data_IF_893564302925
#
_entry.id   IF_893564302925
#
_cell.length_a   1.000
_cell.length_b   1.000
_cell.length_c   1.000
_cell.angle_alpha   90.00
_cell.angle_beta   90.00
_cell.angle_gamma   90.00
#
_symmetry.space_group_name_H-M   'P 1'
#
loop_
_entity.id
_entity.type
_entity.pdbx_description
1 polymer ?
#
# COMPACT_ATOMS: atom_id res chain seq x y z
N UNK A 1 -19.54 16.20 26.55
CA UNK A 1 -19.02 14.63 25.82
C UNK A 1 -18.77 13.92 27.35
N UNK A 2 -19.97 13.86 28.44
CA UNK A 2 -19.90 13.01 29.43
C UNK A 2 -19.72 12.12 29.66
N UNK A 3 -20.26 11.07 28.20
CA UNK A 3 -19.90 9.70 28.30
C UNK A 3 -18.85 8.84 27.50
N UNK A 4 -18.26 9.73 26.48
CA UNK A 4 -16.89 9.51 25.82
C UNK A 4 -17.44 8.73 24.39
N UNK A 5 -16.59 9.26 23.28
CA UNK A 5 -16.98 9.04 22.22
C UNK A 5 -17.52 7.88 21.47
N UNK A 6 -17.31 6.65 22.12
CA UNK A 6 -18.08 5.43 22.17
C UNK A 6 -19.57 5.26 21.78
N UNK A 7 -19.57 5.98 23.21
CA UNK A 7 -21.00 6.33 23.65
C UNK A 7 -21.73 7.01 22.94
N UNK A 8 -21.30 8.02 22.47
CA UNK A 8 -21.73 8.93 21.59
C UNK A 8 -22.16 8.56 20.02
N UNK A 9 -21.31 7.64 19.60
CA UNK A 9 -21.06 6.89 18.47
C UNK A 9 -21.85 5.36 17.78
N UNK A 10 -22.33 5.38 19.56
CA UNK A 10 -22.85 4.05 19.66
C UNK A 10 -22.19 2.90 19.00
N UNK A 11 -20.81 2.90 19.44
CA UNK A 11 -20.06 2.02 18.32
C UNK A 11 -18.92 1.27 19.40
N UNK A 12 -18.52 -0.03 19.29
CA UNK A 12 -17.66 -0.51 20.15
C UNK A 12 -16.00 -0.87 19.90
N UNK A 13 -16.21 -0.62 18.07
CA UNK A 13 -15.05 -0.78 17.80
C UNK A 13 -14.05 0.18 18.03
N UNK A 14 -12.85 0.30 17.62
CA UNK A 14 -11.55 0.83 18.12
C UNK A 14 -12.05 2.67 17.02
N UNK A 15 -11.98 3.67 17.84
CA UNK A 15 -11.95 4.93 17.01
C UNK A 15 -10.76 5.61 16.77
N UNK A 16 -10.50 5.94 15.53
CA UNK A 16 -9.33 6.90 15.36
C UNK A 16 -10.09 8.06 15.43
N UNK A 17 -9.11 9.66 15.06
CA UNK A 17 -9.75 10.53 14.98
C UNK A 17 -8.16 11.53 14.45
N UNK A 18 -8.91 12.07 13.40
CA UNK A 18 -7.91 13.21 12.60
C UNK A 18 -7.56 14.38 13.92
N UNK A 19 -6.46 15.26 13.43
CA UNK A 19 -6.23 16.24 14.55
C UNK A 19 -6.75 17.66 13.92
N UNK A 20 -7.21 17.61 12.53
CA UNK A 20 -7.94 18.53 11.82
C UNK A 20 -7.11 19.58 11.16
N UNK A 21 -5.85 18.97 11.13
CA UNK A 21 -4.73 20.09 10.66
C UNK A 21 -5.44 20.44 8.99
N UNK A 22 -5.77 19.23 8.63
CA UNK A 22 -6.89 19.06 7.00
C UNK A 22 -7.56 20.50 6.37
N UNK A 23 -8.15 20.99 7.84
CA UNK A 23 -9.75 22.01 7.90
C UNK A 23 -8.98 23.10 8.08
N UNK A 24 -7.80 23.15 8.80
CA UNK A 24 -6.88 24.11 9.11
C UNK A 24 -6.73 25.50 7.83
N UNK A 25 -6.15 24.18 6.86
CA UNK A 25 -6.32 24.30 5.11
C UNK A 25 -7.22 24.74 4.39
N UNK A 26 -8.51 24.54 4.97
CA UNK A 26 -10.07 24.77 3.56
C UNK A 26 -10.52 26.06 4.77
N UNK A 27 -10.38 26.14 5.91
CA UNK A 27 -11.27 27.23 6.46
C UNK A 27 -9.97 28.69 7.52
N UNK A 28 -9.00 28.13 6.95
CA UNK A 28 -7.86 29.16 7.82
C UNK A 28 -7.58 28.71 9.36
N UNK A 29 -7.16 29.36 9.67
CA UNK A 29 -5.88 28.38 11.15
C UNK A 29 -6.67 28.70 11.92
N UNK A 30 -6.47 27.21 12.68
CA UNK A 30 -7.14 27.03 13.83
C UNK A 30 -6.02 27.20 15.22
N UNK A 31 -6.38 28.32 16.10
CA UNK A 31 -5.32 28.58 17.21
C UNK A 31 -5.51 27.79 18.28
N UNK A 32 -5.02 26.16 17.96
CA UNK A 32 -5.10 24.85 18.94
C UNK A 32 -3.49 24.42 18.98
N UNK A 33 -2.85 24.13 20.43
CA UNK A 33 -1.63 23.60 20.48
C UNK A 33 -1.60 21.97 20.06
N UNK A 34 -0.28 21.68 20.25
CA UNK A 34 -0.06 20.21 19.66
C UNK A 34 -0.17 19.27 20.83
N UNK A 35 -0.35 20.26 22.13
CA UNK A 35 -0.84 19.73 23.30
C UNK A 35 -2.25 19.42 23.82
N UNK A 36 -3.02 20.50 23.31
CA UNK A 36 -4.08 20.90 23.79
C UNK A 36 -4.87 19.70 23.07
N UNK A 37 -4.82 19.72 21.07
CA UNK A 37 -5.28 19.06 20.56
C UNK A 37 -5.59 16.87 21.00
N UNK A 38 -4.62 17.05 21.26
CA UNK A 38 -3.99 15.09 21.92
C UNK A 38 -4.41 15.23 23.29
N UNK A 39 -4.65 16.44 24.50
CA UNK A 39 -5.11 16.16 25.23
C UNK A 39 -7.32 16.36 24.90
N UNK A 40 -7.44 16.96 24.23
CA UNK A 40 -8.86 16.73 23.42
C UNK A 40 -9.33 15.51 23.57
N UNK A 41 -8.81 14.79 22.50
CA UNK A 41 -9.02 13.84 21.95
C UNK A 41 -8.45 12.39 23.34
N UNK A 42 -7.86 12.22 24.02
CA UNK A 42 -7.48 11.33 24.99
C UNK A 42 -8.75 11.57 25.70
N UNK A 43 -9.47 13.25 26.39
CA UNK A 43 -10.23 13.09 27.17
C UNK A 43 -11.93 12.99 26.50
N UNK A 44 -11.91 12.60 25.72
CA UNK A 44 -12.77 12.50 24.99
C UNK A 44 -13.00 10.77 24.59
N UNK A 45 -12.17 9.91 25.01
CA UNK A 45 -11.88 8.58 25.24
C UNK A 45 -11.65 7.93 23.72
N UNK A 46 -10.84 8.53 22.79
CA UNK A 46 -10.56 7.86 21.88
C UNK A 46 -9.74 6.72 21.83
N UNK A 47 -9.28 5.68 20.65
CA UNK A 47 -8.36 4.76 20.71
C UNK A 47 -7.33 5.26 20.31
N UNK A 48 -7.27 5.58 19.49
CA UNK A 48 -5.99 6.32 18.62
C UNK A 48 -6.49 7.64 18.07
N UNK A 49 -5.47 8.76 18.57
CA UNK A 49 -5.52 9.96 18.57
C UNK A 49 -4.35 10.39 17.23
N UNK A 50 -4.64 11.63 16.37
CA UNK A 50 -3.38 11.73 15.31
C UNK A 50 -3.05 13.78 16.21
N UNK A 51 -1.58 13.77 16.01
CA UNK A 51 -0.60 14.71 16.75
C UNK A 51 -0.95 15.77 15.61
N UNK A 52 -0.93 16.77 16.10
CA UNK A 52 -0.90 18.37 14.78
C UNK A 52 -0.05 18.18 14.43
N UNK A 53 0.11 18.13 12.96
CA UNK A 53 0.73 18.12 12.36
C UNK A 53 1.58 19.35 11.54
N UNK A 54 2.04 19.71 10.44
CA UNK A 54 2.29 20.81 9.59
C UNK A 54 2.06 20.68 7.89
N UNK A 55 1.41 20.68 7.96
CA UNK A 55 0.84 19.85 6.37
C UNK A 55 1.11 20.53 5.30
N UNK A 56 2.33 19.72 4.49
CA UNK A 56 2.95 19.64 3.12
C UNK A 56 2.21 19.22 1.94
N UNK A 57 1.90 20.77 1.30
CA UNK A 57 1.24 20.04 -0.11
C UNK A 57 2.40 19.77 -1.33
N UNK A 58 2.19 19.07 -2.38
CA UNK A 58 3.23 18.68 -3.67
C UNK A 58 3.47 19.94 -3.99
N UNK A 59 2.51 21.40 -3.90
CA UNK A 59 2.86 23.15 -4.52
C UNK A 59 3.37 23.51 -3.33
N UNK A 60 3.98 23.19 -2.72
CA UNK A 60 5.19 24.38 -1.68
C UNK A 60 6.28 24.14 -1.99
N UNK A 61 6.94 25.35 -1.75
CA UNK A 61 8.26 25.53 -2.01
C UNK A 61 9.12 24.51 -1.19
N UNK A 62 10.52 23.95 -1.40
CA UNK A 62 11.02 23.20 -0.74
C UNK A 62 11.81 23.88 0.85
N UNK A 63 11.57 24.70 1.20
CA UNK A 63 12.15 25.06 2.42
C UNK A 63 10.42 25.31 3.25
N UNK A 64 9.55 25.72 2.41
CA UNK A 64 8.37 25.49 3.16
C UNK A 64 7.84 24.00 3.77
N UNK A 65 8.89 23.08 2.83
CA UNK A 65 8.59 21.47 3.30
C UNK A 65 9.15 20.73 4.33
N UNK A 66 10.58 21.32 4.14
CA UNK A 66 11.42 21.50 5.02
C UNK A 66 11.07 22.07 6.59
N UNK A 67 10.51 23.15 6.33
CA UNK A 67 9.67 23.70 7.39
C UNK A 67 8.83 22.52 8.63
N UNK A 68 7.79 21.87 6.88
CA UNK A 68 6.76 21.01 7.59
C UNK A 68 7.10 20.03 8.13
N UNK A 69 8.15 18.91 7.84
CA UNK A 69 8.86 18.26 8.06
C UNK A 69 9.46 18.10 9.53
N UNK A 70 10.67 19.34 9.65
CA UNK A 70 10.98 19.84 11.53
C UNK A 70 10.18 20.01 12.10
N UNK A 71 9.02 20.71 11.75
CA UNK A 71 7.91 21.20 12.32
C UNK A 71 6.99 20.05 13.03
N UNK A 72 7.00 19.54 12.48
CA UNK A 72 6.16 18.25 12.69
C UNK A 72 7.18 17.28 13.72
N UNK A 73 8.18 17.27 13.06
CA UNK A 73 8.61 16.49 14.41
C UNK A 73 9.27 16.52 15.40
N UNK A 74 9.65 18.29 15.69
CA UNK A 74 9.68 19.10 16.77
C UNK A 74 8.17 19.17 17.88
N UNK A 75 6.81 18.86 17.16
CA UNK A 75 5.80 18.88 18.18
C UNK A 75 6.04 16.78 18.76
N UNK A 76 6.51 16.18 18.37
CA UNK A 76 6.25 15.14 18.62
C UNK A 76 6.22 14.44 20.09
N UNK A 77 7.67 15.00 21.01
CA UNK A 77 7.64 14.87 22.17
C UNK A 77 6.46 15.10 23.17
N UNK A 78 6.10 16.38 22.31
CA UNK A 78 4.93 16.56 23.70
C UNK A 78 3.72 16.50 23.49
N UNK A 79 3.34 15.99 22.29
CA UNK A 79 2.05 14.96 21.41
C UNK A 79 2.16 13.85 22.17
N UNK A 80 3.35 12.94 22.00
CA UNK A 80 3.43 11.74 22.70
C UNK A 80 2.97 11.27 24.74
N UNK A 81 3.62 12.67 24.92
CA UNK A 81 3.26 12.85 26.41
C UNK A 81 1.89 13.19 26.73
N UNK A 82 1.19 14.42 25.83
CA UNK A 82 -0.10 14.30 26.02
C UNK A 82 -0.98 13.36 26.05
N UNK A 83 -0.62 12.29 25.29
CA UNK A 83 -1.46 11.52 24.74
C UNK A 83 -1.63 9.99 25.81
N UNK A 84 -0.78 10.33 26.98
CA UNK A 84 -0.06 9.34 28.18
C UNK A 84 -0.41 7.96 27.80
N UNK A 85 -0.35 7.10 29.09
CA UNK A 85 -0.89 5.42 28.80
C UNK A 85 -1.24 4.92 27.59
N UNK A 86 -3.02 4.89 28.10
CA UNK A 86 -3.86 4.55 27.42
C UNK A 86 -4.01 5.04 25.74
N UNK A 87 -4.31 6.04 25.58
CA UNK A 87 -4.55 6.57 23.88
C UNK A 87 -3.46 6.14 23.04
N UNK A 88 -3.52 5.61 21.70
CA UNK A 88 -2.34 5.40 20.90
C UNK A 88 -2.48 7.04 19.92
N UNK A 89 -1.27 6.96 19.36
CA UNK A 89 -0.94 7.88 18.82
C UNK A 89 -0.59 8.07 17.32
N UNK A 90 -0.89 8.52 16.28
CA UNK A 90 -0.57 8.67 14.92
C UNK A 90 0.72 9.75 14.79
N UNK A 91 1.75 9.33 14.16
CA UNK A 91 2.40 9.92 13.66
C UNK A 91 2.70 10.24 12.23
N UNK A 92 2.14 11.61 11.60
CA UNK A 92 2.14 11.75 10.47
C UNK A 92 3.44 12.40 9.62
N UNK A 93 3.38 11.42 8.08
CA UNK A 93 4.72 11.47 7.96
C UNK A 93 4.52 12.50 6.42
N UNK A 94 4.84 13.69 6.59
CA UNK A 94 5.43 14.95 5.56
C UNK A 94 6.53 14.92 4.67
N UNK A 95 6.59 15.77 4.01
CA UNK A 95 7.58 16.34 2.69
C UNK A 95 7.07 16.57 1.50
N UNK A 96 6.39 16.77 1.13
CA UNK A 96 4.96 16.70 0.00
C UNK A 96 5.78 15.63 -1.27
N UNK A 97 6.31 16.33 -1.95
CA UNK A 97 6.77 15.27 -3.49
C UNK A 97 8.44 15.00 -3.32
N UNK A 98 8.72 14.76 -2.47
CA UNK A 98 10.16 15.36 -2.48
C UNK A 98 10.72 13.53 -1.76
N UNK A 99 11.00 12.65 -1.96
CA UNK A 99 11.24 11.31 -1.72
C UNK A 99 12.81 11.66 -0.57
N UNK A 100 13.31 12.48 -0.32
CA UNK A 100 14.24 12.44 0.44
C UNK A 100 13.54 13.41 1.89
N UNK A 101 12.92 14.14 1.80
CA UNK A 101 12.25 14.89 2.79
C UNK A 101 11.34 13.60 3.20
N UNK A 102 10.60 12.96 2.68
CA UNK A 102 9.61 11.96 2.92
C UNK A 102 10.19 10.71 3.75
N UNK A 103 11.58 10.71 3.35
CA UNK A 103 12.61 9.73 4.22
C UNK A 103 13.13 9.83 5.29
N UNK A 104 13.05 11.45 5.60
CA UNK A 104 13.98 12.53 6.81
C UNK A 104 12.55 12.25 7.31
N UNK A 105 11.47 12.79 7.23
CA UNK A 105 10.16 12.76 7.96
C UNK A 105 10.03 11.39 9.02
N UNK A 106 10.33 10.33 8.03
CA UNK A 106 9.93 8.72 8.31
C UNK A 106 10.84 8.76 9.32
N UNK A 107 12.07 8.91 8.78
CA UNK A 107 13.02 8.23 10.25
C UNK A 107 12.61 9.17 11.46
N UNK A 108 12.24 10.78 11.42
CA UNK A 108 12.38 11.40 12.54
C UNK A 108 11.09 10.84 13.48
N UNK A 109 9.83 10.40 12.66
CA UNK A 109 8.90 10.41 13.32
C UNK A 109 8.92 8.71 13.73
N UNK A 110 9.60 7.47 13.01
CA UNK A 110 9.51 6.03 13.15
C UNK A 110 10.52 6.32 14.19
N UNK A 111 11.45 7.09 14.87
CA UNK A 111 12.47 6.91 16.01
C UNK A 111 11.84 8.02 17.52
N UNK A 112 10.88 8.13 16.97
CA UNK A 112 10.10 9.42 18.13
C UNK A 112 9.72 8.84 19.25
N UNK A 113 9.70 8.76 20.17
CA UNK A 113 9.48 7.99 21.70
C UNK A 113 10.24 8.82 23.30
N UNK A 114 8.71 8.39 23.77
CA UNK A 114 8.49 9.07 24.98
C UNK A 114 8.67 7.87 26.33
N UNK A 115 8.82 7.88 27.19
CA UNK A 115 9.28 6.57 27.89
C UNK A 115 8.68 4.66 27.93
N UNK A 116 9.61 5.05 26.52
CA UNK A 116 9.11 3.50 25.76
C UNK A 116 7.84 3.70 24.95
N UNK A 117 7.44 4.53 24.66
CA UNK A 117 6.10 4.47 23.61
C UNK A 117 6.66 5.74 22.60
N UNK A 118 6.26 4.97 21.20
CA UNK A 118 6.41 6.08 20.28
C UNK A 118 5.03 6.03 19.32
N UNK A 119 5.14 6.34 18.35
CA UNK A 119 3.49 6.58 17.29
C UNK A 119 3.24 4.94 17.21
N UNK A 120 2.32 4.55 16.90
CA UNK A 120 0.80 3.78 16.24
C UNK A 120 1.10 3.25 15.23
N UNK A 121 0.39 4.45 14.43
CA UNK A 121 0.96 4.44 13.06
C UNK A 121 1.31 5.67 12.68
N UNK A 122 1.57 5.31 11.39
CA UNK A 122 1.90 6.38 10.42
C UNK A 122 1.51 6.79 9.43
N UNK A 123 0.35 7.72 9.51
CA UNK A 123 -0.05 8.56 8.11
C UNK A 123 0.78 9.15 6.95
N UNK A 124 0.09 8.60 5.75
CA UNK A 124 1.07 10.07 4.94
C UNK A 124 0.40 10.59 4.41
N UNK A 125 0.91 11.71 4.71
CA UNK A 125 -0.10 13.18 4.69
C UNK A 125 0.44 13.90 3.36
N UNK A 126 -0.55 14.68 3.27
CA UNK A 126 -0.53 15.75 1.64
C UNK A 126 -0.43 15.06 0.44
N UNK A 127 -1.14 13.99 0.71
CA UNK A 127 -1.62 13.12 -0.91
C UNK A 127 -2.48 13.23 -1.49
N UNK A 128 -3.68 14.10 -1.09
CA UNK A 128 -5.13 13.95 -1.52
C UNK A 128 -5.02 14.97 -2.74
N UNK A 129 -4.01 16.00 -3.06
CA UNK A 129 -3.51 16.51 -4.61
C UNK A 129 -3.63 15.66 -5.78
N UNK A 130 -2.31 15.03 -5.17
CA UNK A 130 -1.73 13.93 -6.37
C UNK A 130 -2.93 13.08 -6.32
N UNK A 131 -3.97 12.57 -5.65
CA UNK A 131 -4.88 11.43 -6.28
C UNK A 131 -5.87 12.12 -7.14
N UNK A 132 -6.35 13.72 -6.99
CA UNK A 132 -7.13 14.32 -7.68
C UNK A 132 -6.48 14.33 -8.86
N UNK A 133 -5.52 14.92 -8.94
CA UNK A 133 -4.47 15.37 -10.13
C UNK A 133 -4.25 13.73 -11.28
N UNK A 134 -4.47 12.99 -10.26
CA UNK A 134 -3.89 11.63 -10.79
C UNK A 134 -2.47 11.52 -11.42
N UNK A 135 -1.89 12.33 -10.68
CA UNK A 135 -0.24 11.79 -10.54
C UNK A 135 0.06 10.72 -10.00
N UNK A 136 -0.36 9.23 -10.11
CA UNK A 136 0.19 8.11 -9.17
C UNK A 136 1.30 7.61 -9.09
N UNK A 137 2.00 7.74 -10.09
CA UNK A 137 3.50 7.54 -10.23
C UNK A 137 4.26 8.17 -9.03
N UNK A 138 3.67 9.61 -8.77
CA UNK A 138 4.82 10.61 -8.03
C UNK A 138 4.14 9.70 -6.18
N UNK A 139 2.82 9.84 -6.10
CA UNK A 139 2.11 8.94 -5.48
C UNK A 139 2.62 7.55 -4.80
N UNK A 140 3.15 6.78 -5.53
CA UNK A 140 3.78 5.46 -4.99
C UNK A 140 5.34 6.33 -4.74
N UNK A 141 5.89 6.86 -5.60
CA UNK A 141 7.24 7.11 -4.96
C UNK A 141 7.61 7.87 -3.78
N UNK A 142 6.44 8.81 -3.19
CA UNK A 142 6.62 8.95 -2.06
C UNK A 142 6.25 8.57 -0.79
N UNK A 143 5.01 7.16 -1.69
CA UNK A 143 4.96 5.98 -0.57
C UNK A 143 6.25 4.89 0.04
N UNK A 144 7.14 4.63 -1.37
CA UNK A 144 8.10 4.21 -1.18
C UNK A 144 9.00 4.76 -0.40
N UNK A 145 8.92 5.73 -0.62
CA UNK A 145 10.50 6.70 0.18
C UNK A 145 10.23 7.09 1.48
N UNK A 146 8.74 6.84 2.06
CA UNK A 146 8.00 6.95 3.37
C UNK A 146 8.20 6.26 3.74
N UNK A 147 8.30 4.63 3.45
CA UNK A 147 8.18 3.40 4.16
C UNK A 147 9.79 2.47 4.19
N UNK A 148 10.93 3.62 3.84
CA UNK A 148 12.29 2.91 3.43
C UNK A 148 12.56 3.40 4.99
N UNK A 149 12.13 4.13 5.44
CA UNK A 149 12.97 4.20 6.69
C UNK A 149 12.12 4.13 8.30
N UNK A 150 10.64 3.73 7.60
CA UNK A 150 9.69 3.67 9.18
C UNK A 150 9.86 2.05 9.61
N UNK A 151 9.49 2.05 10.71
CA UNK A 151 9.54 0.84 11.81
C UNK A 151 8.98 -0.12 11.08
N UNK A 152 8.99 -1.59 10.70
CA UNK A 152 8.59 -2.26 10.00
C UNK A 152 7.23 -3.21 10.47
N UNK A 153 7.28 -3.13 11.94
CA UNK A 153 6.08 -3.46 12.74
C UNK A 153 4.97 -2.28 12.98
N UNK A 154 5.08 -1.33 11.93
CA UNK A 154 4.04 -0.06 12.51
C UNK A 154 3.21 -0.05 11.14
N UNK A 155 1.78 0.24 11.24
CA UNK A 155 0.64 0.32 10.28
C UNK A 155 0.80 1.77 9.92
N UNK A 156 1.02 1.51 8.20
CA UNK A 156 0.89 2.82 7.68
C UNK A 156 -0.63 3.05 6.89
N UNK A 157 -0.76 4.40 7.06
CA UNK A 157 -1.86 5.26 7.15
C UNK A 157 -2.29 5.85 5.55
N UNK A 158 -2.67 5.32 4.74
CA UNK A 158 -2.84 6.61 3.24
C UNK A 158 -3.96 7.72 3.83
N UNK A 159 -3.90 8.83 4.23
CA UNK A 159 -4.68 9.68 4.09
C UNK A 159 -5.46 10.22 3.57
N UNK A 160 -6.77 10.10 3.50
CA UNK A 160 -7.72 10.60 2.33
C UNK A 160 -7.88 9.47 0.79
N UNK A 161 -6.79 8.66 1.25
CA UNK A 161 -7.53 7.30 -0.22
C UNK A 161 -8.89 6.89 -0.24
N UNK A 162 -9.71 6.71 -0.71
CA UNK A 162 -10.95 6.27 -0.42
C UNK A 162 -11.29 5.96 -1.88
N UNK A 163 -10.59 5.66 -3.15
CA UNK A 163 -11.32 5.65 -4.50
C UNK A 163 -10.55 3.58 -4.60
N UNK A 164 -11.67 3.04 -5.19
CA UNK A 164 -10.96 1.81 -4.85
C UNK A 164 -10.27 1.05 -5.45
N UNK A 165 -10.17 2.11 -7.36
CA UNK A 165 -9.06 1.51 -8.01
C UNK A 165 -7.59 1.61 -7.59
N UNK A 166 -7.01 2.60 -6.45
CA UNK A 166 -6.19 3.07 -5.84
C UNK A 166 -5.69 1.58 -4.90
N UNK A 167 -6.72 0.70 -4.41
CA UNK A 167 -6.29 0.06 -3.03
C UNK A 167 -5.58 -1.21 -3.27
N UNK A 168 -5.76 -1.99 -4.74
CA UNK A 168 -4.82 -2.90 -5.02
C UNK A 168 -3.22 -3.15 -4.56
N UNK A 169 -2.97 -1.13 -5.69
CA UNK A 169 -1.25 -0.94 -5.60
C UNK A 169 -0.87 -0.61 -4.26
N UNK A 170 -1.78 0.39 -3.80
CA UNK A 170 -1.53 0.96 -2.12
C UNK A 170 -0.88 -0.41 -1.70
N UNK A 171 -1.67 -1.83 -1.56
CA UNK A 171 -2.12 -2.46 -0.52
C UNK A 171 -0.87 -3.37 -0.54
N UNK A 172 -0.49 -3.95 -2.13
CA UNK A 172 0.40 -4.20 -2.40
C UNK A 172 2.48 -3.25 -2.21
N UNK A 173 2.11 -2.66 -1.86
CA UNK A 173 3.16 -1.46 -1.65
C UNK A 173 3.02 -1.35 -0.28
N UNK A 174 2.46 -2.01 0.64
CA UNK A 174 2.36 -2.17 2.37
C UNK A 174 1.59 -1.25 2.62
N UNK A 175 0.55 -0.46 2.28
CA UNK A 175 -0.62 -0.04 2.99
C UNK A 175 -1.48 -0.53 3.79
N UNK A 176 -2.11 -0.35 4.95
CA UNK A 176 -2.58 -1.07 5.82
C UNK A 176 -4.09 -0.53 6.25
N UNK A 177 -4.01 0.67 6.38
CA UNK A 177 -5.30 1.66 6.66
C UNK A 177 -5.36 2.84 5.39
N UNK A 178 -6.75 2.99 5.61
CA UNK A 178 -7.18 3.94 4.58
C UNK A 178 -8.65 4.78 5.29
N UNK A 179 -9.25 6.25 4.95
CA UNK A 179 -10.19 6.69 5.26
C UNK A 179 -10.23 7.56 3.95
N UNK A 180 -11.83 7.90 3.95
CA UNK A 180 -12.20 8.81 3.34
C UNK A 180 -13.76 9.35 3.44
N UNK A 181 -13.73 10.27 2.43
CA UNK A 181 -15.35 10.73 1.96
C UNK A 181 -15.99 10.71 0.81
N UNK A 182 -14.82 10.26 0.17
CA UNK A 182 -15.11 10.36 -1.26
C UNK A 182 -16.50 9.21 -1.74
N UNK A 183 -16.66 8.51 -1.08
CA UNK A 183 -18.51 7.93 -1.30
C UNK A 183 -19.55 8.95 -1.18
N UNK A 184 -19.37 9.76 -0.52
CA UNK A 184 -20.25 11.12 -0.20
C UNK A 184 -20.25 11.97 -1.21
N UNK A 185 -19.07 12.30 -1.39
CA UNK A 185 -18.36 13.41 -2.41
C UNK A 185 -19.36 13.39 -3.72
N UNK A 186 -18.44 12.15 -3.94
CA UNK A 186 -18.35 11.62 -5.17
C UNK A 186 -20.04 11.06 -5.80
N UNK A 187 -20.79 11.05 -4.57
CA UNK A 187 -22.33 10.78 -4.93
C UNK A 187 -22.77 11.74 -4.88
N UNK A 188 -22.56 13.16 -4.23
CA UNK A 188 -23.17 14.43 -4.29
C UNK A 188 -23.06 15.13 -5.80
N UNK A 189 -22.11 14.67 -6.43
CA UNK A 189 -21.90 14.78 -7.80
C UNK A 189 -22.26 14.14 -9.06
N UNK A 190 -23.59 12.90 -8.59
CA UNK A 190 -24.25 11.98 -8.99
C UNK A 190 -22.89 11.02 -9.72
N UNK A 191 -22.14 10.88 -9.57
CA UNK A 191 -20.51 9.81 -9.78
C UNK A 191 -20.96 8.45 -9.05
N UNK A 192 -21.09 7.31 -9.22
CA UNK A 192 -20.43 5.92 -9.03
C UNK A 192 -19.25 5.84 -8.96
N UNK A 193 -18.51 4.97 -8.07
CA UNK A 193 -17.01 4.65 -7.60
C UNK A 193 -17.36 2.99 -8.57
N UNK A 194 -16.55 2.85 -8.69
CA UNK A 194 -16.21 1.21 -9.65
C UNK A 194 -15.02 1.05 -9.14
N UNK A 195 -14.19 -0.08 -9.38
CA UNK A 195 -13.11 -0.63 -9.08
C UNK A 195 -12.05 -0.75 -10.30
N UNK A 196 -12.71 0.54 -11.18
CA UNK A 196 -12.28 0.53 -12.36
C UNK A 196 -12.20 2.23 -12.63
N UNK A 197 -12.82 2.88 -11.78
CA UNK A 197 -12.73 4.06 -11.74
C UNK A 197 -13.97 4.82 -11.60
N UNK A 198 -14.49 6.01 -12.18
CA UNK A 198 -16.03 6.46 -11.91
C UNK A 198 -16.88 6.70 -12.73
N UNK A 199 -17.98 6.25 -12.72
CA UNK A 199 -19.11 6.59 -13.70
C UNK A 199 -20.00 7.73 -13.22
N UNK A 200 -20.33 8.54 -14.33
CA UNK A 200 -21.67 9.33 -13.94
C UNK A 200 -22.50 8.62 -14.15
N UNK A 201 -24.00 9.02 -13.21
CA UNK A 201 -25.20 8.85 -13.26
C UNK A 201 -25.54 8.80 -14.94
N UNK A 202 -25.55 9.87 -15.55
CA UNK A 202 -26.15 10.59 -16.64
C UNK A 202 -25.88 9.55 -17.85
N UNK A 203 -24.46 8.74 -17.71
CA UNK A 203 -23.09 8.16 -18.71
C UNK A 203 -24.47 6.68 -18.79
N UNK A 204 -25.39 6.41 -17.84
CA UNK A 204 -26.04 4.92 -17.31
C UNK A 204 -27.00 4.78 -18.27
N UNK A 205 -27.15 3.44 -18.81
CA UNK A 205 -28.15 3.31 -18.98
C UNK A 205 -28.89 2.34 -18.33
N UNK A 206 -27.87 1.33 -18.19
CA UNK A 206 -27.79 0.34 -17.26
C UNK A 206 -26.61 0.30 -16.15
N UNK A 207 -27.19 -0.87 -15.48
CA UNK A 207 -26.02 -1.11 -14.36
C UNK A 207 -25.04 -2.23 -14.61
N UNK A 208 -23.64 -1.72 -15.06
CA UNK A 208 -22.68 -3.03 -15.32
C UNK A 208 -22.32 -3.51 -13.87
N UNK A 209 -22.79 -3.61 -13.08
CA UNK A 209 -22.22 -4.04 -11.78
C UNK A 209 -23.48 -3.84 -10.72
N UNK A 210 -23.17 -4.97 -9.70
CA UNK A 210 -24.22 -5.72 -8.73
C UNK A 210 -23.98 -4.35 -7.40
N UNK A 211 -25.31 -3.78 -6.69
CA UNK A 211 -25.11 -3.17 -5.49
C UNK A 211 -26.06 -3.28 -4.92
N UNK A 212 -26.47 -3.71 -3.42
CA UNK A 212 -27.62 -3.76 -2.89
C UNK A 212 -28.48 -2.51 -3.01
N UNK A 213 -27.69 -1.53 -2.72
CA UNK A 213 -28.39 0.41 -2.71
C UNK A 213 -29.12 0.37 -4.35
N UNK A 214 -28.61 -0.46 -5.10
CA UNK A 214 -29.27 -0.07 -6.93
C UNK A 214 -30.63 -1.30 -6.72
N UNK A 215 -30.68 -2.17 -5.82
CA UNK A 215 -31.68 -3.16 -6.13
C UNK A 215 -33.03 -2.93 -6.60
N UNK A 216 -33.53 -2.94 -7.43
CA UNK A 216 -34.96 -2.98 -8.26
C UNK A 216 -34.89 -1.36 -8.60
N UNK A 217 -33.80 -0.89 -8.91
CA UNK A 217 -33.53 0.67 -9.48
C UNK A 217 -33.18 0.31 -10.97
N UNK A 218 -33.31 1.38 -11.44
CA UNK A 218 -32.51 1.55 -12.55
C UNK A 218 -32.01 3.02 -12.90
N UNK A 219 -31.32 3.16 -13.40
CA UNK A 219 -30.54 4.73 -13.99
C UNK A 219 -31.24 5.66 -13.97
N UNK A 220 -32.62 5.23 -14.99
CA UNK A 220 -33.13 6.36 -15.17
C UNK A 220 -34.65 6.68 -13.87
N UNK A 221 -34.31 5.39 -12.98
CA UNK A 221 -35.65 6.13 -11.62
C UNK A 221 -34.67 6.76 -10.90
N UNK A 222 -33.22 6.38 -10.75
CA UNK A 222 -32.73 7.01 -9.80
C UNK A 222 -32.61 8.45 -10.21
N UNK A 223 -32.26 8.90 -11.51
CA UNK A 223 -32.19 10.40 -11.95
C UNK A 223 -33.71 11.03 -12.10
N UNK A 224 -34.67 10.31 -11.46
CA UNK A 224 -35.94 11.36 -11.25
C UNK A 224 -35.88 11.27 -9.86
N UNK A 225 -35.58 11.44 -9.09
CA UNK A 225 -35.51 11.42 -7.51
C UNK A 225 -35.08 12.77 -6.98
N UNK A 226 -35.38 12.92 -6.10
CA UNK A 226 -34.66 14.14 -5.44
C UNK A 226 -32.94 14.47 -5.45
N UNK A 227 -32.66 15.35 -5.35
CA UNK A 227 -30.67 15.04 -5.22
C UNK A 227 -30.35 14.44 -3.97
N UNK A 228 -30.97 14.41 -3.17
CA UNK A 228 -30.90 13.94 -1.63
C UNK A 228 -31.20 12.54 -1.45
N UNK A 229 -31.80 12.21 -1.94
CA UNK A 229 -32.67 10.94 -1.95
C UNK A 229 -31.36 10.16 -2.84
N UNK A 230 -31.29 10.49 -4.07
CA UNK A 230 -30.02 10.74 -5.01
C UNK A 230 -28.83 10.30 -4.42
N UNK A 231 -28.55 11.21 -4.00
CA UNK A 231 -26.86 10.98 -3.35
C UNK A 231 -27.15 10.30 -2.34
N UNK A 232 -27.91 9.80 -1.29
CA UNK A 232 -27.86 8.83 -0.04
C UNK A 232 -27.90 7.76 -0.83
N UNK A 233 -28.52 7.47 -1.77
CA UNK A 233 -28.28 6.06 -2.44
C UNK A 233 -27.43 5.53 -3.37
N UNK A 234 -26.74 6.77 -4.18
CA UNK A 234 -25.32 6.46 -4.72
C UNK A 234 -24.36 6.27 -3.41
N UNK A 235 -24.21 7.16 -2.34
CA UNK A 235 -23.46 6.74 -1.23
C UNK A 235 -23.37 5.26 -0.76
N UNK A 236 -24.43 4.88 -0.85
CA UNK A 236 -24.37 3.89 -0.42
C UNK A 236 -23.94 2.77 -1.25
N UNK A 237 -24.16 2.88 -2.54
CA UNK A 237 -23.26 2.22 -3.32
C UNK A 237 -21.89 2.29 -3.51
N UNK A 238 -21.63 3.40 -3.29
CA UNK A 238 -20.25 3.62 -3.51
C UNK A 238 -19.23 3.24 -2.19
N UNK A 239 -20.01 3.24 -1.31
CA UNK A 239 -19.14 2.39 0.55
C UNK A 239 -19.29 0.90 -0.09
N UNK A 240 -20.60 0.39 -0.21
CA UNK A 240 -20.78 -0.99 -0.67
C UNK A 240 -19.42 -1.69 -1.75
N UNK A 241 -19.40 -0.66 -2.94
CA UNK A 241 -18.46 -1.33 -3.96
C UNK A 241 -17.06 -1.02 -3.12
N UNK A 242 -16.36 -0.03 -2.25
CA UNK A 242 -15.24 0.51 -1.41
C UNK A 242 -15.18 -1.19 -0.72
N UNK A 243 -16.00 -0.91 0.30
CA UNK A 243 -16.02 -2.22 1.07
C UNK A 243 -15.62 -3.45 0.67
N UNK A 244 -16.58 -4.09 -0.71
CA UNK A 244 -16.31 -4.94 -1.23
C UNK A 244 -14.64 -4.96 -1.95
N UNK A 245 -13.95 -4.11 -2.52
CA UNK A 245 -12.71 -3.98 -3.11
C UNK A 245 -11.69 -3.75 -2.26
N UNK A 246 -11.65 -3.83 -0.74
CA UNK A 246 -11.39 -4.03 -0.01
C UNK A 246 -10.66 -4.98 0.90
N UNK A 247 -12.01 -5.71 0.69
CA UNK A 247 -12.68 -7.72 0.75
C UNK A 247 -11.84 -8.63 0.05
N UNK A 248 -11.97 -7.74 -1.30
CA UNK A 248 -11.45 -8.42 -2.65
C UNK A 248 -9.76 -8.55 -2.10
N UNK A 249 -9.06 -7.33 -1.90
CA UNK A 249 -7.56 -7.05 -1.77
C UNK A 249 -7.27 -8.01 -0.64
N UNK A 250 -8.37 -8.24 0.18
CA UNK A 250 -7.86 -8.92 1.84
C UNK A 250 -7.84 -10.91 1.10
N UNK A 251 -8.81 -10.89 0.36
CA UNK A 251 -8.74 -12.37 -0.24
C UNK A 251 -7.31 -12.57 -0.80
N UNK A 252 -7.35 -11.30 -1.92
CA UNK A 252 -5.82 -11.61 -2.61
C UNK A 252 -4.58 -11.56 -1.94
N UNK A 253 -4.33 -10.79 -0.89
CA UNK A 253 -3.17 -10.80 0.25
C UNK A 253 -3.41 -12.07 0.74
N UNK A 254 -4.14 -13.01 1.17
CA UNK A 254 -4.22 -14.24 1.49
C UNK A 254 -3.47 -15.43 0.79
N UNK A 255 -4.38 -15.15 -0.39
CA UNK A 255 -3.74 -15.73 -1.67
C UNK A 255 -2.68 -15.79 -2.33
N UNK A 256 -1.68 -14.93 -1.91
CA UNK A 256 -0.53 -14.25 -2.56
C UNK A 256 -1.02 -13.53 -4.23
N UNK A 257 -1.68 -13.07 -4.41
CA UNK A 257 -1.90 -12.33 -5.38
C UNK A 257 -2.75 -11.04 -6.01
N UNK A 258 -2.35 -10.58 -4.72
CA UNK A 258 -2.55 -9.46 -4.64
C UNK A 258 -1.26 -8.10 -5.94
N UNK A 259 -0.79 -8.97 -6.15
CA UNK A 259 0.52 -7.99 -7.03
C UNK A 259 -0.68 -8.14 -8.50
N UNK A 260 -1.35 -9.20 -8.70
CA UNK A 260 -1.73 -9.70 -10.21
C UNK A 260 -3.14 -8.62 -9.83
N UNK A 261 -3.64 -8.59 -8.99
CA UNK A 261 -5.00 -7.53 -8.59
C UNK A 261 -4.80 -6.23 -9.02
N UNK A 262 -3.59 -5.88 -8.28
CA UNK A 262 -3.03 -4.27 -8.54
C UNK A 262 -2.46 -4.21 -10.24
N UNK A 263 -1.99 -5.29 -11.00
CA UNK A 263 -1.91 -5.07 -12.33
C UNK A 263 -3.10 -5.39 -13.11
N UNK A 264 -3.93 -5.82 -12.92
CA UNK A 264 -5.43 -6.07 -13.24
C UNK A 264 -5.83 -4.55 -13.16
N UNK A 265 -5.85 -4.23 -12.49
CA UNK A 265 -6.10 -2.74 -11.70
C UNK A 265 -5.56 -1.15 -12.82
N UNK A 266 -4.41 -1.79 -12.94
CA UNK A 266 -3.48 -0.44 -13.74
C UNK A 266 -3.91 -0.46 -14.93
N UNK A 267 -4.69 -1.42 -16.02
CA UNK A 267 -4.91 -1.18 -16.92
C UNK A 267 -6.37 -0.31 -17.10
N UNK A 268 -6.96 -0.44 -16.13
CA UNK A 268 -8.18 0.83 -16.27
C UNK A 268 -7.61 2.28 -16.04
N UNK A 269 -6.98 2.83 -15.83
CA UNK A 269 -6.18 3.92 -16.11
C UNK A 269 -4.98 4.73 -16.91
N UNK A 270 -4.82 5.33 -17.73
CA UNK A 270 -3.39 5.40 -18.20
C UNK A 270 -2.33 5.58 -17.15
N UNK A 271 -2.47 6.80 -16.31
CA UNK A 271 -1.67 7.49 -14.77
C UNK A 271 -1.54 5.96 -14.01
N UNK A 272 -2.45 5.13 -13.82
CA UNK A 272 -2.12 3.98 -13.33
C UNK A 272 -1.18 3.20 -13.63
N UNK A 273 -1.77 2.71 -15.33
CA UNK A 273 -1.05 2.12 -15.60
C UNK A 273 0.60 2.47 -15.82
N UNK A 274 0.99 3.87 -16.27
CA UNK A 274 2.44 4.39 -16.20
C UNK A 274 2.83 4.15 -14.79
N UNK A 275 2.12 4.28 -13.74
CA UNK A 275 2.70 4.61 -12.33
C UNK A 275 3.62 2.61 -12.18
N UNK A 276 2.37 1.90 -12.32
CA UNK A 276 2.98 0.15 -12.79
C UNK A 276 3.83 -0.09 -13.53
N UNK A 277 4.01 0.48 -14.47
CA UNK A 277 5.48 0.08 -15.31
C UNK A 277 6.66 0.64 -14.90
N UNK A 278 6.51 2.00 -14.44
CA UNK A 278 7.42 2.83 -13.75
C UNK A 278 8.04 1.85 -12.03
N UNK A 279 7.12 0.98 -11.87
CA UNK A 279 7.51 0.08 -10.49
C UNK A 279 7.79 -0.80 -11.00
N UNK A 280 7.46 -1.31 -11.89
CA UNK A 280 8.27 -2.64 -12.55
C UNK A 280 9.82 -2.13 -13.00
N UNK A 281 10.09 -1.49 -13.61
CA UNK A 281 11.19 -1.08 -13.54
C UNK A 281 12.43 -0.62 -11.96
N UNK A 282 11.34 0.35 -11.45
CA UNK A 282 12.19 0.12 -10.51
C UNK A 282 12.42 -1.15 -9.12
N UNK A 283 11.46 -2.02 -9.58
CA UNK A 283 12.08 -3.53 -9.12
C UNK A 283 13.05 -4.56 -10.01
N UNK A 284 13.40 -3.89 -11.15
CA UNK A 284 13.93 -4.82 -11.78
C UNK A 284 15.59 -4.37 -11.54
N UNK A 285 15.36 -3.27 -11.36
CA UNK A 285 16.84 -2.52 -10.64
C UNK A 285 16.66 -1.71 -9.59
N UNK A 286 16.43 -3.08 -8.36
CA UNK A 286 16.81 -2.42 -7.00
C UNK A 286 17.89 -1.65 -6.44
N UNK A 287 19.04 -0.98 -6.88
CA UNK A 287 19.77 -0.54 -6.90
C UNK A 287 20.03 0.87 -6.98
N UNK A 288 19.20 0.90 -8.72
CA UNK A 288 18.99 2.50 -9.14
C UNK A 288 17.75 3.05 -8.52
N UNK A 289 17.51 3.29 -7.06
CA UNK A 289 15.98 4.17 -7.05
C UNK A 289 15.65 4.04 -5.89
N UNK A 290 14.40 4.79 -5.33
CA UNK A 290 13.85 4.39 -4.47
C UNK A 290 13.61 2.69 -3.58
N UNK A 291 13.35 2.11 -4.43
CA UNK A 291 12.90 1.27 -3.97
C UNK A 291 13.74 0.23 -3.04
N UNK A 292 14.95 -0.20 -3.50
CA UNK A 292 15.78 -0.92 -2.88
C UNK A 292 16.07 -2.31 -2.67
N UNK A 293 16.98 -2.87 -1.84
CA UNK A 293 17.11 -4.11 -1.14
C UNK A 293 15.72 -4.44 -0.62
N UNK A 294 15.78 -3.18 0.63
CA UNK A 294 15.10 -3.74 1.49
C UNK A 294 13.19 -3.35 1.00
N UNK A 295 13.17 -2.64 0.27
CA UNK A 295 11.54 -2.26 0.04
C UNK A 295 11.53 -3.39 -0.76
N UNK A 296 12.26 -3.71 -2.22
CA UNK A 296 12.12 -5.00 -2.97
C UNK A 296 11.66 -6.28 -1.33
N UNK A 297 12.16 -6.44 -0.63
CA UNK A 297 11.89 -7.25 0.31
C UNK A 297 10.43 -7.63 0.67
N UNK A 298 10.47 -6.54 1.18
CA UNK A 298 9.13 -6.02 1.79
C UNK A 298 7.75 -5.92 1.29
N UNK A 299 7.98 -5.89 0.07
CA UNK A 299 6.90 -5.94 -1.39
C UNK A 299 6.96 -7.98 -1.94
N UNK A 300 8.30 -7.92 -1.94
CA UNK A 300 8.10 -9.48 -1.71
C UNK A 300 7.13 -10.47 -0.71
N UNK A 301 7.14 -10.00 0.63
CA UNK A 301 6.35 -10.71 1.56
C UNK A 301 5.05 -10.67 1.35
N UNK A 302 4.53 -9.71 1.02
CA UNK A 302 2.95 -9.94 0.83
C UNK A 302 2.68 -10.40 -0.56
N UNK A 303 3.74 -11.10 -1.07
CA UNK A 303 3.44 -11.65 -2.57
C UNK A 303 4.43 -13.07 -2.08
N UNK A 304 3.89 -14.27 -1.88
CA UNK A 304 4.59 -15.29 -1.52
C UNK A 304 4.43 -16.21 -2.88
N UNK A 305 6.11 -16.74 -2.66
CA UNK A 305 6.16 -17.91 -3.74
C UNK A 305 5.23 -18.70 -4.36
N UNK A 306 4.16 -18.88 -5.33
CA UNK A 306 3.40 -20.18 -5.60
C UNK A 306 4.10 -21.28 -6.17
N UNK A 307 3.57 -22.41 -6.10
CA UNK A 307 3.86 -23.40 -7.11
C UNK A 307 4.38 -23.52 -8.50
N UNK A 308 4.99 -23.76 -9.53
CA UNK A 308 5.60 -23.37 -10.75
C UNK A 308 4.32 -23.55 -11.59
N UNK A 309 3.12 -24.16 -11.10
CA UNK A 309 2.00 -24.50 -12.14
C UNK A 309 1.19 -23.66 -12.04
N UNK A 310 1.42 -22.74 -11.32
CA UNK A 310 0.29 -21.33 -10.94
C UNK A 310 1.26 -20.21 -11.55
N UNK A 311 2.62 -19.90 -11.94
CA UNK A 311 3.20 -19.50 -12.25
C UNK A 311 3.46 -19.16 -14.06
N UNK A 312 2.51 -18.81 -14.79
CA UNK A 312 1.73 -18.45 -16.00
C UNK A 312 2.33 -16.92 -16.69
N UNK A 313 2.95 -17.13 -17.95
CA UNK A 313 3.01 -15.63 -18.58
C UNK A 313 4.26 -15.07 -18.45
N UNK A 314 4.57 -14.30 -19.42
CA UNK A 314 6.56 -14.06 -19.64
C UNK A 314 6.34 -12.60 -18.50
N UNK A 315 5.38 -12.35 -17.99
CA UNK A 315 5.64 -10.89 -17.24
C UNK A 315 5.98 -11.51 -15.58
N UNK A 316 6.13 -12.89 -15.66
CA UNK A 316 6.85 -13.68 -14.14
C UNK A 316 8.42 -13.17 -13.64
N UNK A 317 9.05 -13.01 -14.78
CA UNK A 317 10.26 -12.42 -14.18
C UNK A 317 9.97 -10.68 -13.64
N UNK A 318 8.68 -10.30 -13.80
CA UNK A 318 8.75 -9.25 -13.25
C UNK A 318 7.96 -8.81 -11.94
N UNK A 319 7.74 -9.66 -11.19
CA UNK A 319 7.23 -9.95 -10.29
C UNK A 319 8.23 -9.71 -9.02
N UNK A 320 7.95 -9.11 -7.87
CA UNK A 320 8.27 -8.77 -7.04
C UNK A 320 9.24 -9.75 -6.21
N UNK A 321 8.55 -11.24 -5.46
CA UNK A 321 8.77 -12.65 -5.19
C UNK A 321 10.08 -13.13 -6.08
N UNK A 322 9.60 -13.03 -7.75
CA UNK A 322 10.79 -13.37 -8.06
C UNK A 322 11.96 -12.85 -8.57
N UNK A 323 11.88 -11.50 -8.50
CA UNK A 323 13.36 -10.89 -8.38
C UNK A 323 14.35 -11.06 -7.02
N UNK A 324 13.09 -10.99 -6.01
CA UNK A 324 13.77 -11.23 -4.56
C UNK A 324 14.70 -12.37 -4.40
N UNK A 325 14.06 -13.60 -5.10
CA UNK A 325 14.80 -14.71 -4.77
C UNK A 325 16.18 -14.64 -6.00
N UNK A 326 15.67 -14.19 -6.70
CA UNK A 326 17.46 -13.60 -7.70
C UNK A 326 18.09 -12.98 -6.74
N UNK A 327 17.81 -11.87 -6.22
CA UNK A 327 18.64 -11.40 -6.02
C UNK A 327 19.23 -12.17 -4.36
N UNK A 328 18.20 -12.90 -3.95
CA UNK A 328 19.25 -13.93 -3.05
C UNK A 328 20.20 -14.55 -3.45
N UNK A 329 19.59 -15.98 -4.36
CA UNK A 329 20.26 -16.45 -5.41
C UNK A 329 21.78 -15.69 -5.77
N UNK A 330 22.01 -14.97 -6.07
CA UNK A 330 23.16 -14.16 -7.32
C UNK A 330 24.06 -14.17 -5.71
N UNK A 331 23.23 -13.84 -4.54
CA UNK A 331 24.38 -13.29 -3.60
C UNK A 331 24.99 -14.14 -2.25
N UNK A 332 23.60 -15.14 -2.27
CA UNK A 332 23.46 -16.33 -1.59
C UNK A 332 23.71 -18.11 -1.68
N UNK A 333 23.52 -17.85 -2.76
CA UNK A 333 23.25 -19.20 -2.74
C UNK A 333 24.92 -20.18 -2.85
N UNK A 334 24.70 -21.35 -2.54
CA UNK A 334 25.91 -22.14 -2.56
C UNK A 334 25.42 -23.70 -2.92
N UNK A 335 25.75 -24.35 -2.84
CA UNK A 335 25.95 -25.45 -4.06
C UNK A 335 25.96 -26.25 -2.26
N UNK A 336 24.84 -27.27 -2.34
CA UNK A 336 24.14 -27.77 -1.31
C UNK A 336 25.20 -28.78 -0.64
N UNK A 337 25.62 -28.80 0.56
CA UNK A 337 26.73 -30.06 0.88
C UNK A 337 26.27 -31.46 0.76
N UNK A 338 24.63 -31.86 1.06
CA UNK A 338 24.36 -33.22 0.73
C UNK A 338 23.63 -33.44 -0.72
N UNK A 339 24.69 -32.25 -1.74
CA UNK A 339 24.47 -32.63 -3.15
C UNK A 339 26.22 -33.53 -3.43
N UNK A 340 27.44 -34.00 -2.11
CA UNK A 340 27.99 -34.13 -2.48
C UNK A 340 27.88 -35.73 -1.96
N UNK A 341 28.88 -36.45 -3.02
CA UNK A 341 28.93 -38.28 -2.26
C UNK A 341 30.58 -38.35 -1.44
N UNK A 342 30.22 -38.66 -0.43
CA UNK A 342 31.36 -38.85 0.64
C UNK A 342 32.49 -39.41 -0.61
N UNK A 343 31.88 -40.38 -0.88
CA UNK A 343 33.00 -41.47 -1.89
C UNK A 343 33.35 -40.57 -3.06
N UNK A 344 32.88 -39.33 -3.54
CA UNK A 344 33.58 -39.11 -5.15
C UNK A 344 34.11 -37.65 -4.67
N UNK A 345 33.96 -36.80 -3.71
CA UNK A 345 34.38 -35.53 -3.14
C UNK A 345 33.38 -34.39 -3.65
N UNK A 346 34.19 -33.41 -3.75
CA UNK A 346 32.80 -31.99 -3.55
C UNK A 346 32.42 -31.86 -5.08
N UNK A 347 31.16 -31.22 -5.43
CA UNK A 347 31.01 -30.92 -7.34
C UNK A 347 32.16 -29.91 -7.58
N UNK A 348 32.82 -30.29 -9.06
CA UNK A 348 33.89 -29.93 -9.58
C UNK A 348 33.13 -28.71 -10.66
N UNK A 349 31.55 -29.54 -10.78
CA UNK A 349 31.01 -28.07 -12.23
C UNK A 349 29.91 -28.37 -11.60
N UNK A 350 28.90 -27.07 -12.66
CA UNK A 350 27.69 -27.14 -12.33
C UNK A 350 27.29 -26.69 -14.06
N UNK A 351 26.33 -27.98 -14.30
CA UNK A 351 25.60 -27.66 -15.78
C UNK A 351 24.19 -27.25 -15.93
N UNK A 352 24.10 -26.17 -16.54
CA UNK A 352 22.63 -25.43 -16.17
C UNK A 352 22.46 -25.75 -17.44
N UNK A 353 21.09 -26.34 -17.39
CA UNK A 353 20.02 -26.37 -18.74
C UNK A 353 19.03 -25.56 -18.60
N UNK A 354 18.72 -25.14 -19.86
CA UNK A 354 17.71 -23.77 -20.49
C UNK A 354 16.35 -24.70 -20.08
N UNK A 355 15.54 -24.18 -19.46
CA UNK A 355 14.18 -24.51 -18.88
C UNK A 355 13.56 -23.20 -19.67
N UNK A 356 12.25 -24.26 -20.72
CA UNK A 356 11.82 -23.55 -21.66
C UNK A 356 9.74 -22.96 -21.17
N UNK A 357 9.67 -24.14 -20.20
CA UNK A 357 8.30 -23.91 -19.38
C UNK A 357 8.34 -25.08 -18.49
N UNK A 358 7.31 -24.55 -17.44
CA UNK A 358 6.49 -25.49 -16.56
C UNK A 358 6.15 -26.63 -17.11
N UNK A 359 5.79 -28.20 -16.59
CA UNK A 359 7.01 -28.58 -15.38
C UNK A 359 8.70 -28.71 -15.57
N UNK A 360 9.35 -27.94 -15.31
CA UNK A 360 10.99 -27.91 -16.04
C UNK A 360 11.42 -29.19 -15.85
N UNK A 361 11.45 -29.62 -14.61
CA UNK A 361 12.41 -31.09 -14.44
C UNK A 361 11.95 -32.39 -14.82
N UNK A 362 10.36 -32.24 -15.31
CA UNK A 362 9.88 -33.45 -15.88
C UNK A 362 10.40 -33.59 -17.35
N UNK A 363 10.05 -32.13 -18.13
CA UNK A 363 10.36 -31.83 -19.52
C UNK A 363 11.96 -32.43 -19.70
N UNK A 364 12.59 -32.30 -18.78
CA UNK A 364 14.05 -32.66 -18.92
C UNK A 364 14.75 -34.15 -18.24
N UNK A 365 13.56 -34.71 -17.53
CA UNK A 365 13.78 -35.64 -16.49
C UNK A 365 14.76 -36.81 -16.92
N UNK A 366 14.89 -37.27 -18.20
CA UNK A 366 15.46 -38.57 -18.94
C UNK A 366 17.40 -37.71 -19.41
N UNK A 367 17.18 -36.70 -19.80
CA UNK A 367 18.60 -35.76 -19.74
C UNK A 367 19.30 -35.57 -18.45
N UNK A 368 18.00 -35.12 -17.41
CA UNK A 368 18.75 -35.07 -16.25
C UNK A 368 19.41 -36.30 -15.75
N UNK A 369 18.60 -37.58 -15.72
CA UNK A 369 18.95 -38.78 -15.31
C UNK A 369 20.70 -38.99 -16.14
N UNK A 370 20.50 -38.98 -17.21
CA UNK A 370 21.73 -39.50 -17.98
C UNK A 370 22.66 -38.43 -17.89
N UNK A 371 22.64 -36.72 -17.51
CA UNK A 371 23.27 -36.23 -17.17
C UNK A 371 24.20 -36.22 -15.86
N UNK A 372 23.20 -36.82 -14.74
CA UNK A 372 23.63 -36.93 -13.41
C UNK A 372 24.57 -38.60 -13.10
N UNK A 373 24.41 -38.97 -14.17
CA UNK A 373 25.70 -40.23 -13.74
C UNK A 373 27.19 -39.60 -13.95
N UNK A 374 27.58 -38.56 -14.65
CA UNK A 374 29.12 -38.09 -14.75
C UNK A 374 29.01 -37.62 -13.17
N UNK A 375 30.31 -38.55 -12.50
CA UNK A 375 30.56 -37.87 -11.48
C UNK A 375 31.14 -36.71 -11.09
N UNK A 376 30.70 -35.63 -10.03
CA UNK A 376 30.87 -34.67 -9.78
C UNK A 376 30.50 -33.63 -10.14
N UNK A 377 29.30 -33.64 -10.79
CA UNK A 377 28.86 -32.87 -11.53
C UNK A 377 27.63 -32.75 -11.08
N UNK A 378 27.25 -31.77 -11.11
CA UNK A 378 25.34 -31.21 -10.18
C UNK A 378 24.63 -30.49 -11.65
N UNK A 379 23.53 -30.78 -11.92
CA UNK A 379 22.39 -30.93 -13.06
C UNK A 379 21.97 -29.92 -12.67
N UNK A 380 21.23 -28.83 -13.12
CA UNK A 380 20.40 -27.86 -12.97
C UNK A 380 19.49 -27.29 -14.12
N UNK A 381 18.51 -26.90 -13.62
CA UNK A 381 17.37 -25.96 -15.27
C UNK A 381 17.59 -24.45 -14.68
N UNK A 382 18.05 -24.06 -15.16
CA UNK A 382 17.19 -22.01 -15.27
C UNK A 382 16.25 -22.18 -15.65
N UNK A 383 15.31 -21.61 -14.44
CA UNK A 383 14.19 -21.07 -14.66
C UNK A 383 14.20 -19.32 -14.43
N UNK A 384 12.71 -18.95 -14.29
CA UNK A 384 12.55 -17.70 -13.97
C UNK A 384 13.26 -17.11 -12.59
N UNK A 385 12.85 -18.54 -11.49
CA UNK A 385 12.40 -18.19 -10.04
C UNK A 385 14.02 -19.08 -9.72
N UNK A 386 15.16 -18.88 -10.82
CA UNK A 386 16.43 -19.31 -10.40
C UNK A 386 16.43 -20.67 -10.61
N UNK A 387 18.28 -21.78 -10.60
CA UNK A 387 18.18 -22.96 -11.16
C UNK A 387 17.77 -23.56 -9.80
N UNK A 388 16.84 -24.73 -10.66
CA UNK A 388 16.48 -26.03 -9.68
C UNK A 388 17.00 -27.29 -10.39
#
# INVERSE_FOLDING_TARGET
LSNGIHSLLDFPGAVVTDSGTFQSYVYGDVEVGPEEIVSFQRDMGVDVGTMLDVFGRPDMTRDELEHSVSETANRSEISLSAAGPDMQLNGPIQGGTHADLRDESSLLMGSAEVDGKGFAIHPIGGIVPLMEQQRYRELFEILLASKASLPPDRPVHFFGCGHPLLFPMSIALGVDIFDSAAYAIFARDDRLLTPEGTVKLDDLEEWPFHSHALYAKTPKSIRAMSHDDRSRILAEHNLEVTQAELAKCREAVRKGTIWELAERRSHASPYLREAFVWLQEQLDDPDDGPVGESVLRMIASSNPLRSGGEQLGEEIEYRPHILHIQALLATRWRVPGSWWDSTTGPAEGVLLLEGTSPPWRNKKSALIEHLSREPRTVVMISTPIGPI
#
